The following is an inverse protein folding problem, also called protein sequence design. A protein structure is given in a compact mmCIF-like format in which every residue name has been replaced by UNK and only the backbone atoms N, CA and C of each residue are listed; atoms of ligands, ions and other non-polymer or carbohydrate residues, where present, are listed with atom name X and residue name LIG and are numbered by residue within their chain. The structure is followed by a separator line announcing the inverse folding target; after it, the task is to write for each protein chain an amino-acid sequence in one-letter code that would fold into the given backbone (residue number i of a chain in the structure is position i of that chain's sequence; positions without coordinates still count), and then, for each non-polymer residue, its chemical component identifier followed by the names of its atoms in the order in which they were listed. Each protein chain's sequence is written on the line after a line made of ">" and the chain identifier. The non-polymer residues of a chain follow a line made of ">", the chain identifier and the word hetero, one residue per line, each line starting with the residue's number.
data_IF_645679452708
#
_entry.id   IF_645679452708
#
_cell.length_a   1.000
_cell.length_b   1.000
_cell.length_c   1.000
_cell.angle_alpha   90.00
_cell.angle_beta   90.00
_cell.angle_gamma   90.00
#
_symmetry.space_group_name_H-M   'P 1'
#
loop_
_entity.id
_entity.type
_entity.pdbx_description
1 polymer ?
#
# COMPACT_ATOMS: atom_id res chain seq x y z
N UNK A 1 18.00 -5.25 19.42
CA UNK A 1 17.05 -4.42 18.81
C UNK A 1 16.91 -2.75 19.11
N UNK A 2 17.62 -2.29 20.17
CA UNK A 2 17.86 -1.06 20.30
C UNK A 2 18.30 -0.35 19.41
N UNK A 3 19.53 -0.91 18.56
CA UNK A 3 20.57 -0.60 17.26
C UNK A 3 20.23 -0.78 16.11
N UNK A 4 18.87 -1.42 15.55
CA UNK A 4 18.03 -1.76 14.39
C UNK A 4 17.03 -0.27 14.12
N UNK A 5 16.43 -0.15 15.42
CA UNK A 5 15.59 0.86 15.33
C UNK A 5 16.16 2.19 14.91
N UNK A 6 17.49 2.31 15.61
CA UNK A 6 18.06 3.98 15.25
C UNK A 6 18.49 3.82 13.72
N UNK A 7 19.00 2.89 12.53
CA UNK A 7 19.47 2.97 11.31
C UNK A 7 18.31 2.74 10.74
N UNK A 8 16.89 2.53 10.91
CA UNK A 8 15.68 2.60 10.38
C UNK A 8 15.26 4.31 10.43
N UNK A 9 15.58 4.53 11.28
CA UNK A 9 15.01 6.17 11.81
C UNK A 9 16.03 6.84 10.92
N UNK A 10 16.96 6.54 11.02
CA UNK A 10 18.19 7.62 9.99
C UNK A 10 17.83 7.26 8.77
N UNK A 11 17.16 6.68 8.33
CA UNK A 11 17.42 6.81 6.60
C UNK A 11 15.84 6.68 6.14
N UNK A 12 15.11 6.98 7.14
CA UNK A 12 13.97 7.13 6.31
C UNK A 12 13.74 8.45 7.25
N UNK A 13 14.72 9.62 7.95
CA UNK A 13 14.29 10.74 8.49
C UNK A 13 15.04 11.52 6.79
N UNK A 14 16.48 11.39 6.75
CA UNK A 14 17.33 11.67 5.76
C UNK A 14 16.28 12.13 4.46
N UNK A 15 15.65 11.16 3.94
CA UNK A 15 14.75 11.05 2.90
C UNK A 15 13.16 12.20 2.72
N UNK A 16 13.15 12.78 4.07
CA UNK A 16 12.42 13.94 4.35
C UNK A 16 12.84 15.03 3.98
N UNK A 17 14.35 15.37 4.31
CA UNK A 17 14.94 16.66 3.84
C UNK A 17 15.39 17.05 2.63
N UNK A 18 14.75 16.64 1.52
CA UNK A 18 15.56 16.86 0.02
C UNK A 18 13.98 17.74 -0.22
N UNK A 19 13.11 17.82 0.16
CA UNK A 19 12.41 18.53 -0.48
C UNK A 19 12.33 20.10 0.51
N UNK A 20 13.30 20.97 -0.52
CA UNK A 20 13.11 22.28 0.17
C UNK A 20 12.05 23.10 -0.60
N UNK A 21 11.19 23.62 -0.10
CA UNK A 21 9.79 24.23 -0.56
C UNK A 21 8.80 25.18 0.07
N UNK A 22 8.82 24.03 0.88
CA UNK A 22 7.13 24.50 1.63
C UNK A 22 7.49 24.89 3.34
N UNK A 23 6.77 25.74 3.07
CA UNK A 23 7.24 26.99 4.42
C UNK A 23 5.96 26.00 5.33
N UNK A 24 5.70 25.10 5.84
CA UNK A 24 4.61 24.29 7.06
C UNK A 24 4.47 25.11 7.85
N UNK A 25 3.77 25.49 8.65
CA UNK A 25 3.79 26.15 9.96
C UNK A 25 3.47 25.20 10.85
N UNK A 26 4.15 25.31 11.54
CA UNK A 26 4.35 23.86 12.49
C UNK A 26 3.30 23.54 13.66
N UNK A 27 1.77 22.67 13.15
CA UNK A 27 1.21 22.29 14.66
C UNK A 27 1.98 20.85 14.50
N UNK A 28 1.78 20.87 15.64
CA UNK A 28 2.63 19.89 16.62
C UNK A 28 1.81 18.44 16.81
N UNK A 29 0.78 18.25 15.61
CA UNK A 29 -0.46 17.21 15.74
C UNK A 29 0.99 15.95 14.76
N UNK A 30 1.22 14.82 15.21
CA UNK A 30 1.88 13.86 14.75
C UNK A 30 2.20 13.89 13.99
N UNK A 31 3.63 13.90 12.87
CA UNK A 31 3.64 13.99 11.40
C UNK A 31 3.13 12.42 10.80
N UNK A 32 2.20 12.61 10.28
CA UNK A 32 1.68 11.41 9.40
C UNK A 32 2.52 10.77 8.58
N UNK A 33 3.19 9.82 8.47
CA UNK A 33 4.23 9.20 7.34
C UNK A 33 3.44 9.52 6.01
N UNK A 34 3.94 9.88 4.86
CA UNK A 34 3.26 9.46 3.76
C UNK A 34 3.36 8.69 2.82
N UNK A 35 1.80 8.43 1.90
CA UNK A 35 1.36 7.38 1.68
C UNK A 35 2.14 6.81 0.52
N UNK A 36 3.18 7.66 0.18
CA UNK A 36 4.34 7.25 -0.93
C UNK A 36 5.39 7.81 -0.89
N UNK A 37 6.63 6.82 -0.82
CA UNK A 37 8.16 7.45 -0.59
C UNK A 37 8.73 6.22 -1.57
N UNK A 38 9.10 7.63 -2.53
CA UNK A 38 10.07 6.84 -3.32
C UNK A 38 11.27 6.88 -3.26
N UNK A 39 12.23 6.29 -2.63
CA UNK A 39 13.97 5.81 -2.02
C UNK A 39 14.57 5.54 -3.18
N UNK A 40 13.98 4.56 -3.81
CA UNK A 40 14.84 4.14 -4.99
C UNK A 40 14.46 5.04 -6.20
N UNK A 41 14.18 5.87 -6.38
CA UNK A 41 13.52 6.76 -7.42
C UNK A 41 13.01 6.08 -8.69
N UNK A 42 11.87 5.21 -8.25
CA UNK A 42 11.37 4.04 -9.16
C UNK A 42 10.75 4.97 -10.49
N UNK A 43 9.85 6.15 -9.65
CA UNK A 43 8.69 6.39 -10.66
C UNK A 43 9.09 8.15 -10.98
N UNK A 44 8.67 8.42 -11.97
CA UNK A 44 8.82 9.93 -12.69
C UNK A 44 7.91 11.28 -11.87
N UNK A 45 8.88 12.02 -11.29
CA UNK A 45 7.76 13.16 -10.99
C UNK A 45 6.92 13.35 -11.27
N UNK A 46 5.77 13.41 -12.27
CA UNK A 46 4.14 13.42 -12.62
C UNK A 46 3.70 12.82 -12.18
N UNK A 47 4.64 11.32 -12.21
CA UNK A 47 3.23 10.00 -11.34
C UNK A 47 3.36 9.65 -10.15
N UNK A 48 4.65 10.55 -9.53
CA UNK A 48 4.26 10.60 -8.14
C UNK A 48 3.34 11.18 -7.33
N UNK A 49 3.26 12.35 -8.06
CA UNK A 49 1.99 13.53 -7.72
C UNK A 49 0.43 12.44 -8.05
N UNK A 50 0.15 11.92 -9.01
CA UNK A 50 -0.96 11.05 -8.88
C UNK A 50 -1.04 9.77 -8.38
N UNK A 51 0.04 9.13 -8.12
CA UNK A 51 0.21 8.15 -7.18
C UNK A 51 -0.06 8.80 -5.32
N UNK A 52 0.29 9.70 -5.12
CA UNK A 52 0.58 10.13 -3.64
C UNK A 52 -0.86 10.81 -3.45
N UNK A 53 -2.04 11.19 -4.52
CA UNK A 53 -3.56 11.62 -4.77
C UNK A 53 -4.55 10.42 -4.51
N UNK A 54 -3.88 9.68 -5.29
CA UNK A 54 -4.54 8.11 -5.55
C UNK A 54 -4.81 7.74 -3.46
N UNK A 55 -3.56 7.31 -3.75
CA UNK A 55 -3.20 6.55 -2.17
C UNK A 55 -4.32 7.38 -1.07
N UNK A 56 -4.17 8.52 -1.12
CA UNK A 56 -4.74 9.57 0.02
C UNK A 56 -6.27 9.47 -0.24
N UNK A 57 -6.49 9.26 -1.60
CA UNK A 57 -8.53 9.29 -2.01
C UNK A 57 -8.87 7.90 -1.15
N UNK A 58 -8.10 6.95 -1.31
CA UNK A 58 -8.38 5.36 -1.01
C UNK A 58 -7.98 5.69 0.66
N UNK A 59 -7.32 6.12 1.47
CA UNK A 59 -6.91 6.30 2.85
C UNK A 59 -8.13 7.48 3.00
N UNK A 60 -8.33 8.20 2.66
CA UNK A 60 -9.53 8.93 3.10
C UNK A 60 -11.14 8.27 2.68
N UNK A 61 -11.49 7.71 1.72
CA UNK A 61 -12.20 6.93 1.10
C UNK A 61 -12.89 5.81 2.83
N UNK A 62 -11.61 4.93 2.76
CA UNK A 62 -12.02 3.98 3.61
C UNK A 62 -11.64 3.85 5.03
N UNK A 63 -10.83 5.57 5.52
CA UNK A 63 -9.97 5.65 6.86
C UNK A 63 -9.21 4.98 7.14
N UNK A 64 -8.51 3.68 6.40
CA UNK A 64 -7.25 2.75 6.47
C UNK A 64 -5.84 4.04 6.50
N UNK A 65 -5.07 3.27 6.17
CA UNK A 65 -3.71 3.46 5.66
C UNK A 65 -3.12 2.79 4.92
N UNK A 66 -2.69 3.47 3.50
CA UNK A 66 -2.91 2.69 2.52
C UNK A 66 -1.08 3.45 1.67
N UNK A 67 -0.34 2.42 1.98
CA UNK A 67 1.36 3.34 1.41
C UNK A 67 2.02 2.38 0.69
N UNK A 68 3.03 2.79 0.17
CA UNK A 68 4.31 1.79 -0.64
C UNK A 68 5.33 2.99 -0.38
N UNK A 69 6.19 2.10 -0.43
CA UNK A 69 7.83 2.83 0.23
C UNK A 69 8.34 1.81 -0.68
N UNK A 70 9.85 2.38 -1.16
CA UNK A 70 10.76 2.17 -2.26
C UNK A 70 11.83 2.41 -1.91
N UNK A 71 12.75 1.54 -1.91
CA UNK A 71 14.02 1.55 -0.82
C UNK A 71 15.11 1.02 -1.79
N UNK A 72 16.61 1.99 -1.67
CA UNK A 72 17.90 0.90 -2.54
C UNK A 72 18.18 -0.41 -2.03
N UNK A 73 17.93 -0.28 -1.18
CA UNK A 73 18.60 -1.60 0.02
C UNK A 73 17.55 -1.38 1.39
N UNK A 74 17.62 -2.63 1.65
CA UNK A 74 17.37 -3.30 3.23
C UNK A 74 18.51 -3.15 4.48
N UNK A 75 19.50 -3.16 3.88
CA UNK A 75 20.73 -2.89 4.68
C UNK A 75 20.79 -4.15 5.18
N UNK A 76 20.19 -5.08 4.39
CA UNK A 76 21.06 -7.04 4.67
C UNK A 76 19.56 -7.48 5.60
N UNK A 77 18.67 -6.46 5.71
CA UNK A 77 17.36 -7.26 6.80
C UNK A 77 16.35 -7.75 5.48
N UNK A 78 16.01 -8.48 6.39
CA UNK A 78 14.56 -9.19 5.61
C UNK A 78 13.63 -8.51 5.08
N UNK A 79 13.52 -8.40 3.89
CA UNK A 79 12.44 -7.70 3.26
C UNK A 79 10.74 -7.33 4.20
N UNK A 80 10.78 -8.66 4.65
CA UNK A 80 9.53 -8.58 5.57
C UNK A 80 9.64 -8.07 6.81
N UNK A 81 10.54 -8.38 7.73
CA UNK A 81 11.02 -7.88 8.74
C UNK A 81 11.18 -6.06 9.28
N UNK A 82 12.15 -5.94 7.71
CA UNK A 82 11.90 -4.31 7.12
C UNK A 82 10.40 -4.05 7.03
N UNK A 83 9.37 -4.44 6.26
CA UNK A 83 8.42 -4.01 6.03
C UNK A 83 7.66 -3.86 7.60
N UNK A 84 7.59 -4.93 8.46
CA UNK A 84 6.99 -4.94 9.44
C UNK A 84 7.41 -3.34 10.28
N UNK A 85 8.92 -3.76 10.49
CA UNK A 85 9.35 -2.77 10.82
C UNK A 85 8.99 -0.86 10.90
N UNK A 86 8.71 -1.01 9.80
CA UNK A 86 8.09 0.45 8.95
C UNK A 86 6.60 0.43 9.75
N UNK A 87 6.45 -0.66 9.37
CA UNK A 87 4.92 -0.78 9.86
C UNK A 87 4.67 -0.49 11.17
N UNK A 88 5.40 -0.96 12.25
CA UNK A 88 4.81 -0.62 13.79
C UNK A 88 5.63 0.23 14.30
N UNK A 89 6.02 1.42 12.98
CA UNK A 89 7.08 2.38 13.67
C UNK A 89 6.03 3.85 12.99
N UNK A 90 5.58 3.47 12.02
CA UNK A 90 4.78 4.65 10.98
C UNK A 90 3.05 4.45 10.90
N UNK A 91 2.71 3.30 11.03
CA UNK A 91 1.68 2.52 10.74
C UNK A 91 0.22 2.27 11.61
N UNK A 92 0.81 1.79 13.20
CA UNK A 92 0.62 0.76 14.11
C UNK A 92 -1.05 1.65 14.52
N UNK A 93 -1.17 3.07 14.23
CA UNK A 93 -2.16 3.97 15.28
C UNK A 93 -3.31 3.85 14.12
N UNK A 94 -3.13 3.50 12.83
CA UNK A 94 -4.39 3.48 11.93
C UNK A 94 -5.93 3.20 12.45
N UNK A 95 -6.43 4.40 12.94
CA UNK A 95 -7.68 3.61 13.58
C UNK A 95 -8.64 2.39 12.95
N UNK A 96 -8.80 1.94 11.20
CA UNK A 96 -9.40 1.34 10.38
C UNK A 96 -8.18 0.35 9.95
N UNK A 97 -6.95 0.38 10.61
CA UNK A 97 -5.99 -0.50 9.82
C UNK A 97 -5.15 -0.21 9.22
N UNK A 98 -3.93 -0.68 8.23
CA UNK A 98 -3.05 -0.23 7.71
C UNK A 98 -2.52 -1.36 6.88
N UNK A 99 -1.93 -1.02 5.42
CA UNK A 99 -1.42 -2.20 4.60
C UNK A 99 -0.66 -1.28 4.05
N UNK A 100 0.54 -2.02 3.82
CA UNK A 100 2.10 -1.15 3.54
C UNK A 100 2.70 -2.23 1.94
N UNK A 101 3.04 -1.60 1.28
CA UNK A 101 3.83 -2.37 0.10
C UNK A 101 5.00 -1.73 0.10
N UNK A 102 6.36 -2.42 0.75
CA UNK A 102 7.56 -2.25 0.69
C UNK A 102 8.41 -2.85 -0.88
N UNK A 103 9.07 -2.26 -1.17
CA UNK A 103 10.24 -2.79 -2.81
C UNK A 103 11.56 -2.71 -2.09
N UNK A 104 12.21 -3.32 -2.44
CA UNK A 104 13.69 -3.02 -2.09
C UNK A 104 14.67 -3.51 -3.38
N UNK A 105 15.38 -2.55 -4.05
CA UNK A 105 16.38 -2.69 -5.35
C UNK A 105 17.70 -3.75 -5.30
N UNK A 106 18.13 -3.61 -4.02
CA UNK A 106 19.31 -4.44 -4.09
C UNK A 106 19.22 -6.11 -4.62
N UNK A 107 18.02 -6.45 -3.76
CA UNK A 107 17.82 -7.66 -3.75
C UNK A 107 16.29 -7.84 -4.75
N UNK A 108 15.76 -6.94 -5.28
CA UNK A 108 14.66 -7.14 -6.12
C UNK A 108 13.26 -7.60 -5.60
N UNK A 109 13.43 -7.46 -3.98
CA UNK A 109 12.26 -8.17 -3.44
C UNK A 109 11.36 -7.04 -2.78
N UNK A 110 10.25 -7.51 -2.86
CA UNK A 110 8.90 -6.95 -2.41
C UNK A 110 8.27 -7.56 -1.65
N UNK A 111 7.32 -6.57 -0.50
CA UNK A 111 6.38 -7.50 0.47
C UNK A 111 5.62 -6.85 1.23
N UNK A 112 4.17 -7.36 1.29
CA UNK A 112 3.24 -6.18 1.92
C UNK A 112 2.67 -6.89 3.18
N UNK A 113 2.78 -5.98 3.85
CA UNK A 113 2.64 -6.26 5.27
C UNK A 113 1.35 -5.43 5.52
N UNK A 114 0.42 -5.90 6.72
CA UNK A 114 -0.81 -5.57 6.84
C UNK A 114 -0.74 -5.48 8.84
N UNK A 115 -1.70 -4.47 9.22
CA UNK A 115 -1.71 -4.69 10.82
C UNK A 115 -3.00 -5.53 11.24
N UNK A 116 -2.72 -6.07 12.43
CA UNK A 116 -3.84 -7.09 13.11
C UNK A 116 -5.13 -6.33 12.59
N UNK A 117 -5.53 -5.35 12.23
CA UNK A 117 -7.23 -4.41 12.14
C UNK A 117 -7.22 -5.10 10.29
N UNK A 118 -5.88 -4.52 9.61
CA UNK A 118 -6.23 -4.69 8.67
C UNK A 118 -6.62 -5.94 8.19
N UNK A 119 -5.58 -7.20 8.45
CA UNK A 119 -5.65 -8.33 8.10
C UNK A 119 -7.21 -9.37 9.04
N UNK A 120 -7.98 -8.23 9.02
CA UNK A 120 -9.46 -8.76 9.42
C UNK A 120 -10.07 -8.27 7.84
N UNK A 121 -9.87 -7.73 7.17
CA UNK A 121 -10.77 -7.21 6.30
C UNK A 121 -10.24 -7.09 4.69
N UNK A 122 -8.25 -7.84 5.33
CA UNK A 122 -8.06 -8.10 3.52
C UNK A 122 -6.98 -9.29 3.89
N UNK A 123 -7.48 -10.48 4.11
CA UNK A 123 -7.07 -11.86 4.69
C UNK A 123 -5.38 -11.85 4.03
N UNK A 124 -4.84 -12.97 4.54
CA UNK A 124 -3.62 -13.23 3.84
C UNK A 124 -3.29 -14.10 2.29
N UNK A 125 -4.57 -14.72 2.44
CA UNK A 125 -4.89 -15.77 0.93
C UNK A 125 -5.08 -14.54 0.38
N UNK A 126 -5.63 -13.68 0.31
CA UNK A 126 -6.21 -12.52 -0.66
C UNK A 126 -4.68 -11.82 -1.14
N UNK A 127 -4.17 -11.13 -0.17
CA UNK A 127 -2.59 -10.60 -0.06
C UNK A 127 -1.76 -11.32 -1.53
N UNK A 128 -1.63 -12.56 -0.97
CA UNK A 128 -0.71 -13.68 -1.87
C UNK A 128 -1.05 -13.77 -2.93
N UNK A 129 -2.49 -14.09 -2.95
CA UNK A 129 -2.98 -14.09 -4.35
C UNK A 129 -3.85 -13.07 -5.14
N UNK A 130 -4.83 -12.52 -4.92
CA UNK A 130 -5.43 -11.48 -5.48
C UNK A 130 -5.04 -10.11 -6.23
N UNK A 131 -4.73 -9.75 -4.82
CA UNK A 131 -3.97 -8.10 -4.39
C UNK A 131 -2.38 -8.78 -5.39
N UNK A 132 -1.59 -9.61 -4.67
CA UNK A 132 -0.47 -9.66 -5.79
C UNK A 132 -0.23 -10.05 -7.27
N UNK A 133 -1.30 -10.20 -7.85
CA UNK A 133 -1.24 -10.64 -9.10
C UNK A 133 -2.15 -9.17 -10.06
N UNK A 134 -2.95 -8.65 -8.97
CA UNK A 134 -3.09 -7.01 -9.84
C UNK A 134 -1.66 -6.37 -9.92
N UNK A 135 -0.81 -6.17 -9.35
CA UNK A 135 0.54 -5.81 -10.15
C UNK A 135 1.79 -6.62 -10.38
N UNK A 136 2.03 -7.67 -9.94
CA UNK A 136 3.17 -8.16 -10.44
C UNK A 136 3.28 -8.03 -11.59
N UNK A 137 2.54 -8.41 -12.66
CA UNK A 137 3.34 -8.68 -13.68
C UNK A 137 3.64 -7.05 -14.29
N UNK A 138 3.09 -5.66 -13.73
CA UNK A 138 4.15 -4.79 -14.24
C UNK A 138 5.22 -4.33 -13.40
N UNK A 139 5.12 -4.73 -12.25
CA UNK A 139 6.49 -4.67 -11.22
C UNK A 139 7.31 -5.60 -12.08
N UNK A 140 7.43 -6.89 -12.91
CA UNK A 140 7.88 -7.34 -13.31
C UNK A 140 8.83 -6.79 -14.70
N UNK A 141 7.75 -6.00 -15.52
CA UNK A 141 7.95 -5.37 -16.48
C UNK A 141 8.90 -3.78 -16.34
N UNK A 142 9.11 -3.89 -15.14
CA UNK A 142 9.68 -2.62 -14.41
C UNK A 142 8.51 -0.98 -14.84
N UNK A 143 7.19 -1.27 -14.74
CA UNK A 143 6.69 -0.81 -15.04
C UNK A 143 5.86 -0.29 -13.50
N UNK A 144 6.89 0.23 -13.05
CA UNK A 144 6.43 1.00 -11.14
C UNK A 144 4.82 1.89 -10.93
N UNK A 145 5.06 2.52 -11.92
CA UNK A 145 4.08 3.52 -11.63
C UNK A 145 2.51 2.81 -11.83
N UNK A 146 1.99 2.26 -12.82
CA UNK A 146 1.21 0.97 -13.16
C UNK A 146 1.04 -0.16 -11.96
N UNK A 147 2.37 -0.53 -11.63
CA UNK A 147 2.35 -1.59 -10.91
C UNK A 147 1.72 -0.99 -9.17
N UNK A 148 1.94 -0.12 -8.78
CA UNK A 148 1.45 0.87 -7.35
C UNK A 148 0.30 1.37 -7.47
N UNK A 149 -0.22 1.78 -8.64
CA UNK A 149 -1.70 2.22 -8.97
C UNK A 149 -2.42 0.89 -8.73
N UNK A 150 -2.23 0.00 -9.41
CA UNK A 150 -2.92 -1.46 -9.56
C UNK A 150 -3.01 -2.06 -8.19
N UNK A 151 -1.83 -1.75 -7.24
CA UNK A 151 -2.10 -2.40 -6.15
C UNK A 151 -2.99 -1.71 -5.15
N UNK A 152 -3.20 0.07 -5.50
CA UNK A 152 -4.17 0.91 -4.51
C UNK A 152 -5.50 0.75 -5.23
N UNK A 153 -5.68 0.58 -6.59
CA UNK A 153 -6.98 0.35 -7.02
C UNK A 153 -7.47 -1.12 -6.57
N UNK A 154 -6.75 -2.62 -6.18
CA UNK A 154 -7.02 -3.70 -5.66
C UNK A 154 -7.71 -3.63 -4.48
N UNK A 155 -6.73 -2.56 -3.48
CA UNK A 155 -6.81 -2.13 -2.22
C UNK A 155 -7.93 -1.68 -2.11
N UNK A 156 -8.46 -0.48 -2.96
CA UNK A 156 -9.66 0.06 -2.93
C UNK A 156 -11.12 -1.10 -3.27
N UNK A 157 -10.85 -1.99 -4.15
CA UNK A 157 -11.81 -2.88 -4.60
C UNK A 157 -12.24 -3.71 -3.18
N UNK A 158 -11.19 -4.49 -2.41
CA UNK A 158 -11.36 -4.90 -1.31
C UNK A 158 -12.01 -4.57 -0.48
N UNK A 159 -11.30 -3.62 0.11
CA UNK A 159 -11.80 -2.48 1.34
C UNK A 159 -13.57 -1.87 0.46
N UNK A 160 -13.99 -1.64 -0.89
CA UNK A 160 -15.34 -1.53 -0.55
C UNK A 160 -15.92 -2.83 -0.93
N UNK A 161 -15.55 -3.99 -0.90
CA UNK A 161 -16.08 -5.07 -1.09
C UNK A 161 -16.86 -5.63 0.46
N UNK A 162 -15.44 -5.19 1.46
CA UNK A 162 -15.91 -5.56 3.40
C UNK A 162 -16.83 -4.30 3.55
N UNK A 163 -16.91 -3.25 3.39
CA UNK A 163 -17.48 -1.95 3.80
C UNK A 163 -19.19 -2.73 3.32
N UNK A 164 -19.31 -3.46 2.20
CA UNK A 164 -20.48 -3.36 1.32
C UNK A 164 -21.20 -4.78 2.18
N UNK A 165 -20.08 -6.25 2.04
CA UNK A 165 -20.57 -7.23 2.29
C UNK A 165 -20.51 -7.30 4.07
N UNK A 166 -19.57 -6.75 5.01
CA UNK A 166 -19.42 -6.88 6.33
C UNK A 166 -18.19 -7.55 6.75
N UNK A 167 -17.91 -8.66 5.60
CA UNK A 167 -16.81 -9.37 6.37
C UNK A 167 -16.00 -9.59 4.85
N UNK A 168 -14.29 -10.10 5.23
CA UNK A 168 -13.36 -9.90 4.20
C UNK A 168 -13.15 -10.77 2.80
N UNK A 169 -13.30 -10.36 1.61
CA UNK A 169 -13.54 -11.51 0.38
C UNK A 169 -12.60 -12.39 0.77
N UNK A 170 -12.87 -13.78 0.35
CA UNK A 170 -12.50 -14.85 0.65
C UNK A 170 -12.99 -15.89 -0.84
N UNK A 171 -11.18 -15.84 -1.86
CA UNK A 171 -11.38 -16.45 -3.01
C UNK A 171 -11.70 -17.85 -2.83
N UNK A 172 -11.90 -18.50 -1.58
CA UNK A 172 -12.20 -19.85 -1.59
C UNK A 172 -13.95 -20.11 -1.32
N UNK A 173 -14.35 -19.33 -1.07
CA UNK A 173 -15.93 -19.22 -1.52
C UNK A 173 -16.46 -18.94 -2.30
N UNK A 174 -15.82 -18.50 -3.49
CA UNK A 174 -16.47 -18.05 -5.09
C UNK A 174 -17.35 -19.50 -5.58
N UNK A 175 -17.07 -21.16 -5.11
CA UNK A 175 -17.78 -21.61 -5.84
C UNK A 175 -18.57 -22.15 -4.69
N UNK A 176 -19.15 -21.26 -3.53
CA UNK A 176 -20.46 -21.31 -2.58
C UNK A 176 -21.24 -20.59 -3.45
N UNK A 177 -21.14 -19.38 -3.79
CA UNK A 177 -22.57 -18.43 -4.59
C UNK A 177 -22.38 -18.75 -6.19
N UNK A 178 -23.30 -19.15 -6.21
CA UNK A 178 -23.91 -18.92 -7.82
C UNK A 178 -23.38 -18.29 -8.76
N UNK A 179 -22.81 -17.95 -10.14
CA UNK A 179 -22.43 -17.51 -10.60
C UNK A 179 -23.02 -15.97 -11.41
N UNK A 180 -23.73 -15.58 -10.36
CA UNK A 180 -24.63 -14.59 -10.92
C UNK A 180 -23.74 -13.09 -10.56
N UNK A 181 -23.90 -13.45 -8.93
CA UNK A 181 -23.58 -12.35 -8.16
C UNK A 181 -22.24 -11.37 -8.19
N UNK A 182 -20.83 -12.51 -8.66
CA UNK A 182 -19.78 -11.96 -8.56
C UNK A 182 -19.57 -11.32 -10.32
N UNK A 183 -20.34 -11.68 -11.11
CA UNK A 183 -20.27 -11.61 -12.09
C UNK A 183 -20.90 -9.26 -12.65
N UNK A 184 -21.71 -9.47 -11.79
CA UNK A 184 -22.19 -8.18 -11.61
C UNK A 184 -21.49 -6.57 -10.86
N UNK A 185 -20.82 -7.43 -9.93
CA UNK A 185 -19.45 -6.34 -9.19
C UNK A 185 -18.71 -6.42 -10.26
N UNK A 186 -18.07 -6.46 -11.01
CA UNK A 186 -16.85 -6.59 -12.13
C UNK A 186 -17.41 -5.78 -13.19
N UNK A 187 -19.47 -5.50 -13.37
CA UNK A 187 -18.94 -5.39 -14.83
C UNK A 187 -19.87 -3.80 -14.63
N UNK A 188 -20.23 -3.65 -13.10
CA UNK A 188 -20.30 -2.26 -12.58
C UNK A 188 -19.10 -1.33 -12.83
N UNK A 189 -17.93 -1.86 -13.02
CA UNK A 189 -16.41 -0.57 -12.71
C UNK A 189 -16.23 -0.28 -13.94
N UNK A 190 -16.51 -1.36 -14.80
CA UNK A 190 -15.57 -1.22 -16.25
C UNK A 190 -16.58 -0.46 -17.08
N UNK A 191 -18.39 -0.43 -16.98
CA UNK A 191 -19.10 0.08 -17.75
C UNK A 191 -19.83 1.45 -17.30
N UNK A 192 -18.82 2.43 -16.36
CA UNK A 192 -19.51 3.28 -15.78
C UNK A 192 -18.28 4.80 -16.45
N UNK A 193 -17.82 4.58 -17.58
CA UNK A 193 -16.94 5.68 -18.46
C UNK A 193 -17.57 6.14 -19.79
N UNK A 194 -18.66 6.00 -19.94
CA UNK A 194 -18.68 6.60 -21.44
C UNK A 194 -20.27 7.50 -21.48
N UNK A 195 -20.26 8.90 -21.02
CA UNK A 195 -21.12 9.90 -21.85
C UNK A 195 -20.13 11.44 -21.36
#
# INVERSE_FOLDING_TARGET
>A
MKKIFAIVTLLVSLLVAVSTGFTATASAAGQQYPSFVDGAALVQPVDKTKLLSKLREIESKHGIRCAVLTVKTTQGMNIRDYAQSVQDQYFANAPKGSILMVISMDNRKWHITTDKTMRTKIIDDVVTGDLKDAFINDLKKGRYAAAFTNYGNKVDELMTYYEKEGEAYDPSKKFSFGAGAVAAIISFLIGGGVK
#
